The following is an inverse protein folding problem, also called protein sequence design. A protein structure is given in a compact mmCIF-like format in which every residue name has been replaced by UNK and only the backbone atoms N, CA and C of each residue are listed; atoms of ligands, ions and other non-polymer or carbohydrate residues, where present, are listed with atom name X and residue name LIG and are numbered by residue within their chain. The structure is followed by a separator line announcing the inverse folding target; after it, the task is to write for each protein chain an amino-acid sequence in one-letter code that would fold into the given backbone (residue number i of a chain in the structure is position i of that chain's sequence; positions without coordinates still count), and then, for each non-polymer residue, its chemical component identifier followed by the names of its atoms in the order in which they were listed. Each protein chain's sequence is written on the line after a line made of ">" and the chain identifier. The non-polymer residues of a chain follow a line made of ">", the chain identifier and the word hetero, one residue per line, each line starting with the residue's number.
data_IF_031956686240
#
_entry.id   IF_031956686240
#
_cell.length_a   1.000
_cell.length_b   1.000
_cell.length_c   1.000
_cell.angle_alpha   90.00
_cell.angle_beta   90.00
_cell.angle_gamma   90.00
#
_symmetry.space_group_name_H-M   'P 1'
#
loop_
_entity.id
_entity.type
_entity.pdbx_description
1 polymer ?
#
# COMPACT_ATOMS: atom_id res chain seq x y z
N UNK A 1 -6.35 -3.73 -41.20
CA UNK A 1 -6.76 -5.55 -40.23
C UNK A 1 -5.75 -5.84 -40.43
N UNK A 2 -5.22 -5.89 -38.80
CA UNK A 2 -4.15 -6.32 -38.45
C UNK A 2 -4.50 -6.78 -36.60
N UNK A 3 -4.54 -7.62 -36.60
CA UNK A 3 -5.05 -8.39 -35.21
C UNK A 3 -4.40 -8.46 -33.91
N UNK A 4 -4.78 -7.97 -32.94
CA UNK A 4 -4.94 -7.94 -31.99
C UNK A 4 -4.67 -9.16 -30.74
N UNK A 5 -4.29 -9.60 -31.27
CA UNK A 5 -3.76 -10.54 -30.21
C UNK A 5 -3.53 -10.54 -28.52
N UNK A 6 -4.92 -10.70 -27.66
CA UNK A 6 -4.07 -10.46 -26.37
C UNK A 6 -2.87 -11.34 -25.97
N UNK A 7 -2.35 -11.16 -25.02
CA UNK A 7 -1.28 -11.61 -24.50
C UNK A 7 -1.93 -12.74 -23.32
N UNK A 8 -1.31 -13.76 -23.33
CA UNK A 8 -2.05 -14.96 -22.78
C UNK A 8 -1.40 -14.87 -20.88
N UNK A 9 -1.94 -14.34 -20.20
CA UNK A 9 -1.37 -14.11 -18.69
C UNK A 9 -1.46 -15.59 -18.27
N UNK A 10 -0.21 -15.88 -17.88
CA UNK A 10 0.17 -17.33 -17.62
C UNK A 10 -0.48 -17.65 -15.96
N UNK A 11 -1.50 -18.03 -15.51
CA UNK A 11 -2.12 -18.43 -14.26
C UNK A 11 -0.77 -19.13 -13.38
N UNK A 12 -0.36 -18.24 -12.77
CA UNK A 12 0.00 -19.25 -11.55
C UNK A 12 -0.86 -19.92 -11.11
N UNK A 13 -1.35 -20.99 -10.67
CA UNK A 13 -2.01 -22.30 -9.73
C UNK A 13 -1.16 -21.91 -8.57
N UNK A 14 -0.74 -21.15 -7.75
CA UNK A 14 -0.51 -21.83 -6.08
C UNK A 14 -1.45 -22.96 -6.07
N UNK A 15 -1.35 -24.08 -6.69
CA UNK A 15 -1.81 -25.50 -6.17
C UNK A 15 -0.50 -25.53 -5.28
N UNK A 16 -1.64 -26.33 -4.21
CA UNK A 16 -1.06 -27.55 -3.14
C UNK A 16 0.32 -27.99 -3.58
N UNK A 17 1.35 -27.53 -3.11
CA UNK A 17 2.72 -28.23 -3.26
C UNK A 17 2.87 -29.38 -2.49
N UNK A 18 2.06 -30.53 -2.60
CA UNK A 18 2.00 -32.12 -1.90
C UNK A 18 3.64 -32.16 -2.69
N UNK A 19 5.09 -31.83 -1.91
CA UNK A 19 6.18 -32.82 -1.82
C UNK A 19 6.03 -33.78 -1.22
N UNK A 20 5.95 -34.83 -2.40
CA UNK A 20 6.12 -36.11 -1.76
C UNK A 20 7.55 -36.79 -2.06
N UNK A 21 8.23 -36.54 -0.85
CA UNK A 21 9.79 -37.60 -0.79
C UNK A 21 9.43 -39.13 -0.79
N UNK A 22 9.35 -39.80 -1.98
CA UNK A 22 9.58 -41.29 -2.14
C UNK A 22 10.86 -41.33 -1.72
N UNK A 23 11.15 -41.92 -0.37
CA UNK A 23 12.17 -42.81 0.32
C UNK A 23 12.46 -44.19 0.01
N UNK A 24 12.98 -44.30 -1.19
CA UNK A 24 12.93 -45.99 -1.36
C UNK A 24 14.05 -46.41 -0.14
N UNK A 25 13.62 -47.16 0.61
CA UNK A 25 14.13 -48.58 1.55
C UNK A 25 13.10 -48.65 2.53
N UNK A 26 12.48 -49.99 2.45
CA UNK A 26 11.92 -50.95 3.59
C UNK A 26 10.58 -50.05 4.37
N UNK A 27 9.59 -50.85 4.39
CA UNK A 27 8.05 -51.79 4.70
C UNK A 27 8.16 -51.03 6.24
N UNK A 28 8.10 -49.91 6.74
CA UNK A 28 7.54 -50.22 8.02
C UNK A 28 8.07 -48.63 9.05
N UNK A 29 8.07 -47.36 7.94
CA UNK A 29 8.39 -46.38 8.37
C UNK A 29 7.08 -45.29 7.97
N UNK A 30 6.09 -44.99 8.87
CA UNK A 30 5.63 -43.40 9.02
C UNK A 30 6.07 -42.30 7.95
N UNK A 31 5.08 -42.73 7.25
CA UNK A 31 4.27 -41.34 6.16
C UNK A 31 4.13 -40.08 7.07
N UNK A 32 5.36 -39.67 7.23
CA UNK A 32 5.06 -37.96 7.98
C UNK A 32 4.75 -37.14 6.44
N UNK A 33 3.48 -36.92 6.57
CA UNK A 33 2.69 -36.27 5.58
C UNK A 33 3.17 -34.90 6.63
N UNK A 34 4.23 -33.99 6.51
CA UNK A 34 4.33 -32.33 6.90
C UNK A 34 3.36 -31.91 6.34
N UNK A 35 1.71 -31.53 6.38
CA UNK A 35 1.29 -30.27 6.60
C UNK A 35 1.82 -29.47 6.92
N UNK A 36 1.81 -28.74 6.03
CA UNK A 36 2.57 -27.22 6.62
C UNK A 36 1.24 -26.55 6.73
N UNK A 37 0.79 -26.54 7.45
CA UNK A 37 -0.33 -26.21 7.62
C UNK A 37 -0.10 -24.44 6.99
N UNK A 38 -0.16 -23.83 5.66
CA UNK A 38 -0.05 -22.48 5.47
C UNK A 38 -1.45 -21.83 5.78
N UNK A 39 -1.00 -21.14 6.85
CA UNK A 39 -1.64 -19.89 7.83
C UNK A 39 -2.27 -18.89 6.40
N UNK A 40 -3.75 -19.08 6.71
CA UNK A 40 -4.15 -18.16 5.31
C UNK A 40 -3.89 -16.56 5.67
N UNK A 41 -3.23 -16.02 4.46
CA UNK A 41 -2.63 -14.47 4.24
C UNK A 41 -4.74 -14.33 4.38
N UNK A 42 -4.17 -13.21 5.81
CA UNK A 42 -5.02 -12.12 6.44
C UNK A 42 -5.05 -10.75 5.20
N UNK A 43 -5.78 -10.00 4.96
CA UNK A 43 -5.99 -8.77 4.15
C UNK A 43 -6.62 -7.63 5.16
N UNK A 44 -6.63 -6.88 5.53
CA UNK A 44 -7.12 -5.84 6.31
C UNK A 44 -7.36 -4.53 5.08
N UNK A 45 -8.43 -4.88 4.83
CA UNK A 45 -9.34 -3.81 4.06
C UNK A 45 -10.19 -2.75 4.38
N UNK A 46 -9.93 -1.35 4.32
CA UNK A 46 -11.00 -0.14 5.38
C UNK A 46 -12.32 0.01 3.99
N UNK A 47 -13.55 -0.13 4.47
CA UNK A 47 -14.78 0.31 4.13
C UNK A 47 -15.02 1.38 4.48
N UNK A 48 -15.09 3.08 4.39
CA UNK A 48 -15.78 3.90 4.97
C UNK A 48 -15.02 3.92 6.02
N UNK A 49 -13.24 3.93 6.25
CA UNK A 49 -12.67 4.38 7.52
C UNK A 49 -12.69 2.46 8.46
N UNK A 50 -13.66 1.61 7.78
CA UNK A 50 -13.87 0.79 9.16
C UNK A 50 -12.91 -0.57 8.17
N UNK A 51 -11.99 -1.18 9.02
CA UNK A 51 -11.67 -2.05 8.62
C UNK A 51 -11.86 -3.54 8.67
N UNK A 52 -12.15 -4.23 7.18
CA UNK A 52 -12.65 -5.91 7.81
C UNK A 52 -10.79 -6.43 6.78
N UNK A 53 -11.39 -7.29 7.83
CA UNK A 53 -10.12 -8.88 7.84
C UNK A 53 -11.12 -9.92 6.66
N UNK A 54 -9.95 -9.95 5.66
CA UNK A 54 -10.30 -10.72 4.12
C UNK A 54 -9.30 -12.08 4.49
N UNK A 55 -9.85 -13.49 4.63
CA UNK A 55 -8.97 -14.37 4.95
C UNK A 55 -9.34 -15.26 4.00
N UNK A 56 -10.33 -15.49 3.14
CA UNK A 56 -10.40 -16.53 2.45
C UNK A 56 -10.70 -15.82 0.74
N UNK A 57 -10.54 -16.40 -0.17
CA UNK A 57 -10.67 -15.65 -1.59
C UNK A 57 -10.61 -14.56 -2.30
N UNK A 58 -9.28 -13.95 -2.02
CA UNK A 58 -8.65 -13.07 -2.05
C UNK A 58 -8.80 -12.50 -3.37
N UNK A 59 -8.73 -13.44 -4.59
CA UNK A 59 -8.70 -12.65 -5.95
C UNK A 59 -10.30 -13.13 -6.33
N UNK A 60 -11.17 -13.77 -5.60
CA UNK A 60 -12.66 -13.52 -5.78
C UNK A 60 -13.03 -12.29 -5.17
N UNK A 61 -12.43 -11.91 -4.16
CA UNK A 61 -12.80 -10.62 -3.61
C UNK A 61 -12.55 -9.22 -4.68
N UNK A 62 -11.02 -9.59 -5.02
CA UNK A 62 -10.37 -8.31 -6.01
C UNK A 62 -11.20 -8.40 -7.48
N UNK A 63 -11.70 -9.64 -7.84
CA UNK A 63 -12.41 -9.37 -8.81
C UNK A 63 -13.67 -8.87 -8.82
N UNK A 64 -14.20 -8.27 -7.46
CA UNK A 64 -15.58 -7.44 -7.90
C UNK A 64 -15.22 -6.17 -7.89
N UNK A 65 -13.56 -5.95 -8.00
CA UNK A 65 -13.03 -4.21 -8.25
C UNK A 65 -12.25 -3.83 -9.28
N UNK A 66 -12.06 -2.41 -9.68
CA UNK A 66 -11.46 -2.23 -10.19
C UNK A 66 -10.20 -1.71 -9.22
N UNK A 67 -8.86 -2.53 -9.24
CA UNK A 67 -7.59 -2.25 -8.53
C UNK A 67 -6.90 -0.81 -8.79
N UNK A 68 -6.77 -0.26 -8.32
CA UNK A 68 -5.63 0.74 -8.60
C UNK A 68 -4.78 0.89 -7.79
N UNK A 69 -3.33 1.02 -8.38
CA UNK A 69 -2.23 0.81 -7.46
C UNK A 69 -1.23 2.06 -7.51
N UNK A 70 -1.13 2.47 -5.75
CA UNK A 70 -0.36 4.20 -5.66
C UNK A 70 0.94 3.85 -4.83
N UNK A 71 1.62 4.73 -4.41
CA UNK A 71 2.47 4.61 -3.31
C UNK A 71 2.64 5.74 -2.70
N UNK A 72 3.45 5.83 -1.82
CA UNK A 72 3.47 7.15 -0.99
C UNK A 72 4.53 6.86 0.21
N UNK A 73 4.88 8.18 0.94
CA UNK A 73 5.73 7.85 2.18
C UNK A 73 5.59 8.67 3.44
N UNK A 74 6.17 7.69 4.40
CA UNK A 74 5.86 8.44 5.87
C UNK A 74 7.27 8.95 5.72
N UNK A 75 7.87 10.58 5.28
CA UNK A 75 8.91 11.44 5.92
C UNK A 75 9.29 11.69 6.76
N UNK A 76 10.44 11.48 7.07
CA UNK A 76 10.67 12.36 8.18
C UNK A 76 12.07 13.17 7.65
N UNK A 77 11.85 14.76 8.50
CA UNK A 77 12.80 15.35 8.16
C UNK A 77 13.99 15.33 9.29
N UNK A 78 14.89 16.13 9.50
CA UNK A 78 16.32 15.81 10.21
C UNK A 78 16.24 16.20 11.96
N UNK A 79 14.83 16.56 11.97
CA UNK A 79 14.06 17.29 13.33
C UNK A 79 12.88 16.01 14.24
N UNK A 80 13.40 14.96 12.89
CA UNK A 80 12.13 13.82 13.33
C UNK A 80 10.76 13.94 13.22
N UNK A 81 9.87 15.08 12.67
CA UNK A 81 9.24 15.65 11.94
C UNK A 81 8.65 14.71 11.30
N UNK A 82 6.95 14.41 11.52
CA UNK A 82 6.46 13.83 10.01
C UNK A 82 5.95 14.96 8.75
N UNK A 83 6.15 14.27 7.78
CA UNK A 83 5.43 15.22 6.97
C UNK A 83 3.89 15.03 6.43
N UNK A 84 2.92 15.48 6.74
CA UNK A 84 1.73 15.37 6.58
C UNK A 84 1.04 16.45 5.64
N UNK A 85 -0.25 15.59 4.47
CA UNK A 85 -0.89 16.62 3.99
C UNK A 85 -2.27 16.49 4.91
N UNK A 86 -3.34 17.77 4.35
CA UNK A 86 -4.70 17.90 4.74
C UNK A 86 -5.23 17.99 4.04
N UNK A 87 -5.88 17.30 3.40
CA UNK A 87 -7.31 17.25 2.04
C UNK A 87 -8.88 16.52 2.68
N UNK A 88 -9.52 16.74 1.81
CA UNK A 88 -11.07 16.45 2.09
C UNK A 88 -11.11 15.81 3.65
N UNK A 89 -11.22 17.36 4.16
CA UNK A 89 -11.11 17.07 6.15
C UNK A 89 -10.26 16.24 6.93
N UNK A 90 -9.09 15.32 6.74
CA UNK A 90 -8.50 14.86 7.40
C UNK A 90 -7.24 15.20 7.09
N UNK A 91 -6.64 14.37 7.94
CA UNK A 91 -4.68 14.39 7.87
C UNK A 91 -4.60 12.78 7.51
N UNK A 92 -3.68 13.01 6.59
CA UNK A 92 -3.36 12.19 5.46
C UNK A 92 -1.81 12.18 5.22
N UNK A 93 -0.97 10.82 4.47
CA UNK A 93 0.17 10.78 4.50
C UNK A 93 0.52 10.94 2.63
N UNK A 94 1.78 12.06 2.01
CA UNK A 94 1.59 11.82 0.70
C UNK A 94 1.66 10.56 -0.50
N UNK A 95 0.64 10.86 -1.37
CA UNK A 95 0.54 9.07 -1.87
C UNK A 95 -0.14 9.45 -3.24
N UNK A 96 0.15 9.16 -4.61
CA UNK A 96 -0.88 9.02 -5.76
C UNK A 96 -0.77 7.85 -6.08
N UNK A 97 -0.96 8.10 -7.50
CA UNK A 97 -1.30 6.96 -8.53
C UNK A 97 -0.03 6.53 -9.30
N UNK A 98 0.28 4.98 -9.56
CA UNK A 98 1.12 4.37 -10.03
C UNK A 98 1.06 4.76 -11.78
N UNK A 99 1.86 5.37 -12.39
CA UNK A 99 1.65 5.60 -13.53
C UNK A 99 2.34 4.79 -14.69
N UNK A 100 1.87 4.53 -15.88
CA UNK A 100 2.63 3.48 -17.07
C UNK A 100 3.52 3.52 -16.65
N UNK A 101 4.84 2.82 -16.64
CA UNK A 101 6.04 2.03 -16.68
C UNK A 101 6.88 2.82 -15.97
N UNK A 102 6.15 3.34 -14.46
CA UNK A 102 6.69 3.66 -13.07
C UNK A 102 7.21 2.68 -12.43
N UNK A 103 8.24 2.41 -11.91
CA UNK A 103 8.34 2.05 -10.63
C UNK A 103 7.77 1.71 -9.23
N UNK A 104 7.44 1.25 -8.20
CA UNK A 104 6.72 1.69 -6.99
C UNK A 104 7.34 3.02 -6.33
N UNK A 105 8.48 2.34 -6.09
CA UNK A 105 9.87 3.61 -5.68
C UNK A 105 9.71 5.10 -6.30
N UNK A 106 9.89 5.13 -7.26
CA UNK A 106 9.88 6.08 -7.87
C UNK A 106 8.24 7.01 -7.97
N UNK A 107 7.48 6.12 -8.22
CA UNK A 107 5.83 6.79 -7.81
C UNK A 107 6.07 7.25 -6.72
N UNK A 108 6.60 6.61 -5.42
CA UNK A 108 6.49 6.83 -3.89
C UNK A 108 7.38 8.62 -3.87
N UNK A 109 8.99 8.40 -4.17
CA UNK A 109 8.95 9.47 -4.35
C UNK A 109 8.59 10.81 -5.11
N UNK A 110 7.94 10.95 -6.35
CA UNK A 110 7.35 11.78 -7.17
C UNK A 110 6.50 12.51 -6.52
N UNK A 111 5.35 11.46 -6.05
CA UNK A 111 3.98 11.75 -5.01
C UNK A 111 4.52 12.52 -4.41
N UNK A 112 5.39 12.07 -3.37
CA UNK A 112 5.92 13.17 -2.36
C UNK A 112 6.25 14.66 -2.81
N UNK A 113 6.83 14.32 -3.70
CA UNK A 113 7.48 15.73 -4.60
C UNK A 113 6.47 17.07 -4.97
N UNK A 114 5.71 16.27 -5.62
CA UNK A 114 4.36 16.75 -6.24
C UNK A 114 3.20 17.37 -5.36
N UNK A 115 2.73 16.59 -4.12
CA UNK A 115 2.09 17.27 -3.49
C UNK A 115 2.45 17.81 -2.69
N UNK A 116 3.76 17.81 -2.15
CA UNK A 116 4.41 18.81 -1.17
C UNK A 116 5.31 19.53 -1.39
N UNK A 117 5.73 19.77 -2.69
CA UNK A 117 7.32 20.63 -2.68
C UNK A 117 8.42 19.90 -1.92
N UNK A 118 8.69 18.73 -2.18
CA UNK A 118 9.41 18.72 -0.75
C UNK A 118 10.58 17.70 -1.97
N UNK A 119 11.83 18.01 -1.89
CA UNK A 119 12.80 17.50 -2.94
C UNK A 119 13.88 16.69 -1.61
N UNK A 120 15.13 16.09 -2.46
CA UNK A 120 15.84 15.33 -1.51
C UNK A 120 15.59 13.92 -0.65
N UNK A 121 14.91 13.45 -1.12
CA UNK A 121 13.93 12.50 -0.36
C UNK A 121 14.64 11.41 -0.80
N UNK A 122 14.80 10.50 0.56
CA UNK A 122 15.64 8.92 0.94
C UNK A 122 14.78 7.97 1.15
N UNK A 123 14.38 6.88 0.11
CA UNK A 123 13.76 5.47 1.06
C UNK A 123 14.95 4.81 1.78
N UNK A 124 14.14 4.92 3.07
CA UNK A 124 14.86 4.08 3.93
C UNK A 124 14.35 2.52 3.73
N UNK A 125 13.27 2.31 4.12
CA UNK A 125 12.69 0.82 3.81
C UNK A 125 11.29 0.54 3.00
N UNK A 126 10.44 -0.26 2.93
CA UNK A 126 9.20 -0.18 2.58
C UNK A 126 8.81 -0.91 4.13
N UNK A 127 7.44 -0.18 4.42
CA UNK A 127 6.76 -0.65 5.43
C UNK A 127 6.26 -1.52 5.39
N UNK A 128 4.60 -1.15 4.68
CA UNK A 128 3.25 -2.69 4.34
C UNK A 128 3.07 -1.89 3.07
N UNK A 129 1.90 -2.22 2.60
CA UNK A 129 0.82 -2.11 1.80
C UNK A 129 -0.16 -2.07 2.43
N UNK A 130 -1.60 -1.04 2.09
CA UNK A 130 -2.31 -0.94 2.65
C UNK A 130 -3.87 -0.76 1.56
N UNK A 131 -5.03 -0.77 2.01
CA UNK A 131 -5.98 -1.26 0.80
C UNK A 131 -7.34 -0.93 1.43
N UNK A 132 -7.64 -0.09 0.80
CA UNK A 132 -9.12 0.70 1.30
C UNK A 132 -9.92 0.68 -0.32
N UNK A 133 -11.30 0.72 0.23
CA UNK A 133 -12.18 0.80 -1.49
C UNK A 133 -13.21 1.79 -1.48
N UNK A 134 -13.58 2.08 -2.35
CA UNK A 134 -14.32 3.58 -2.47
C UNK A 134 -14.78 2.92 -3.86
N UNK A 135 -16.04 3.92 -4.47
CA UNK A 135 -16.81 4.34 -5.20
C UNK A 135 -16.58 5.41 -6.32
N UNK A 136 -16.19 5.15 -7.92
CA UNK A 136 -16.12 6.60 -8.54
C UNK A 136 -17.26 6.16 -9.75
N UNK A 137 -17.89 6.74 -10.30
CA UNK A 137 -19.12 6.71 -10.91
C UNK A 137 -19.64 5.79 -10.90
N UNK A 138 -20.08 4.57 -10.12
CA UNK A 138 -21.09 3.43 -10.15
C UNK A 138 -19.81 2.59 -10.14
N UNK A 139 -18.18 2.43 -10.52
CA UNK A 139 -17.29 1.77 -9.97
C UNK A 139 -16.81 1.56 -8.85
N UNK A 140 -16.36 0.03 -8.38
CA UNK A 140 -15.84 -0.37 -7.05
C UNK A 140 -14.90 -0.39 -7.24
N UNK A 141 -13.57 0.52 -6.36
CA UNK A 141 -12.43 0.67 -6.88
C UNK A 141 -11.70 -0.17 -5.32
N UNK A 142 -10.82 -0.98 -5.42
CA UNK A 142 -9.34 -1.59 -4.34
C UNK A 142 -8.12 -0.31 -5.07
N UNK A 143 -8.37 0.49 -3.78
CA UNK A 143 -6.88 1.44 -3.91
C UNK A 143 -5.76 0.26 -2.92
N UNK A 144 -5.10 -0.35 -3.66
CA UNK A 144 -3.68 -0.53 -2.72
C UNK A 144 -2.98 0.84 -2.61
N UNK A 145 -2.16 1.11 -1.72
CA UNK A 145 -1.11 1.80 -1.64
C UNK A 145 -0.05 1.27 -0.60
N UNK A 146 0.80 1.38 -1.75
CA UNK A 146 2.54 1.01 -1.19
C UNK A 146 3.19 2.04 -0.21
N UNK A 147 3.52 1.66 0.71
CA UNK A 147 4.05 2.71 2.01
C UNK A 147 5.58 2.57 2.50
N UNK A 148 6.36 3.77 1.99
CA UNK A 148 8.11 3.65 2.33
C UNK A 148 8.14 4.76 3.60
N UNK A 149 9.26 4.15 4.74
CA UNK A 149 9.85 5.27 5.21
C UNK A 149 10.78 5.98 4.16
N UNK A 150 10.96 7.36 4.75
CA UNK A 150 11.91 7.89 3.91
C UNK A 150 11.89 9.08 4.87
N UNK A 151 13.51 9.65 4.41
CA UNK A 151 14.14 11.16 4.88
C UNK A 151 14.33 11.69 3.84
N UNK A 152 14.61 13.23 4.34
CA UNK A 152 14.87 14.16 3.87
C UNK A 152 15.55 15.35 4.59
N UNK A 153 16.64 15.90 4.14
CA UNK A 153 17.15 17.20 4.41
C UNK A 153 16.83 18.88 3.91
N UNK A 154 15.67 18.18 3.24
CA UNK A 154 14.49 19.73 2.85
C UNK A 154 14.14 20.67 4.27
N UNK A 155 14.85 21.83 3.85
CA UNK A 155 14.34 22.96 4.53
C UNK A 155 13.76 24.11 3.75
N UNK A 156 12.95 23.73 2.19
CA UNK A 156 12.35 24.70 1.64
C UNK A 156 10.81 25.19 1.94
N UNK A 157 10.04 25.70 1.65
CA UNK A 157 9.20 25.81 1.63
C UNK A 157 8.02 25.00 1.31
N UNK A 158 7.22 24.58 2.12
CA UNK A 158 6.06 23.31 1.64
C UNK A 158 5.28 23.83 0.57
N UNK A 159 4.80 23.06 -0.35
CA UNK A 159 4.12 23.78 -1.29
C UNK A 159 2.69 22.83 -1.54
N UNK A 160 1.56 22.85 -1.23
CA UNK A 160 0.48 22.42 -1.25
C UNK A 160 -0.27 21.75 -2.59
N UNK A 161 -0.15 20.69 -3.36
CA UNK A 161 -0.93 20.41 -4.57
C UNK A 161 -2.45 21.12 -4.58
N UNK A 162 -2.74 22.08 -4.49
CA UNK A 162 -4.04 22.37 -4.34
C UNK A 162 -5.13 21.92 -5.64
N UNK A 163 -4.73 21.41 -7.13
CA UNK A 163 -5.15 20.67 -7.78
C UNK A 163 -6.29 19.13 -7.32
N UNK A 164 -4.86 18.68 -6.60
CA UNK A 164 -5.55 17.33 -5.50
C UNK A 164 -6.61 17.34 -4.43
N UNK A 165 -6.21 18.96 -4.25
CA UNK A 165 -7.73 18.87 -3.03
C UNK A 165 -6.45 19.19 -1.85
N UNK A 166 -5.49 19.21 -1.85
CA UNK A 166 -4.60 19.47 -0.36
C UNK A 166 -4.51 20.86 -0.02
N UNK A 167 -5.03 21.00 1.11
CA UNK A 167 -5.12 22.90 1.58
C UNK A 167 -3.49 22.93 2.93
N UNK A 168 -3.03 21.80 3.02
CA UNK A 168 -2.07 22.56 3.60
C UNK A 168 -1.01 20.93 3.65
N UNK A 169 0.07 21.72 3.90
CA UNK A 169 1.80 20.72 4.00
C UNK A 169 1.76 21.11 5.03
N UNK A 170 2.29 20.13 6.11
CA UNK A 170 3.24 20.23 7.26
C UNK A 170 3.96 19.69 7.60
N UNK A 171 4.92 19.89 8.58
CA UNK A 171 6.38 19.15 9.58
C UNK A 171 5.35 19.23 10.82
N UNK A 172 4.78 17.96 11.11
CA UNK A 172 4.02 17.45 12.21
C UNK A 172 5.08 16.94 13.34
N UNK A 173 5.57 17.72 14.43
CA UNK A 173 6.11 17.04 15.94
C UNK A 173 5.73 16.04 16.46
N UNK A 174 6.13 15.03 17.00
CA UNK A 174 5.75 13.69 17.44
C UNK A 174 4.63 14.51 18.91
N UNK A 175 4.62 15.11 19.57
CA UNK A 175 3.51 15.85 20.79
C UNK A 175 2.33 16.09 19.88
N UNK A 176 1.98 16.50 18.98
CA UNK A 176 0.92 17.03 18.10
C UNK A 176 0.79 15.39 17.00
N UNK A 177 1.39 14.50 16.62
CA UNK A 177 0.55 13.97 15.97
C UNK A 177 -0.24 12.77 16.30
N UNK A 178 -0.69 12.61 17.56
CA UNK A 178 -1.75 12.50 18.37
C UNK A 178 -2.76 13.00 17.91
N UNK A 179 -2.70 14.12 17.70
CA UNK A 179 -3.94 15.19 17.56
C UNK A 179 -4.59 14.82 16.06
N UNK A 180 -3.33 14.96 15.13
CA UNK A 180 -3.77 15.44 13.91
C UNK A 180 -4.12 13.44 13.25
N UNK A 181 -3.86 12.20 14.19
CA UNK A 181 -3.94 11.15 13.54
C UNK A 181 -5.19 10.76 14.27
N UNK A 182 -6.11 11.09 15.42
CA UNK A 182 -7.29 11.25 15.11
C UNK A 182 -8.31 11.85 14.54
N UNK A 183 -7.76 12.52 13.47
CA UNK A 183 -8.59 13.10 12.26
C UNK A 183 -7.81 12.54 11.26
N UNK A 184 -7.32 11.43 11.03
CA UNK A 184 -6.85 10.98 9.82
C UNK A 184 -7.90 9.45 9.36
N UNK A 185 -7.35 8.86 8.17
CA UNK A 185 -8.36 7.61 7.71
C UNK A 185 -7.60 6.48 8.53
N UNK A 186 -8.48 5.51 8.67
CA UNK A 186 -8.14 4.34 9.23
C UNK A 186 -7.13 3.61 8.72
N UNK A 187 -6.61 3.77 7.47
CA UNK A 187 -5.13 2.79 7.07
C UNK A 187 -4.05 3.86 7.54
N UNK A 188 -4.16 5.24 7.76
CA UNK A 188 -3.28 5.75 8.03
C UNK A 188 -3.22 6.28 9.44
N UNK A 189 -3.95 6.08 10.49
CA UNK A 189 -4.11 5.99 11.75
C UNK A 189 -3.49 4.20 12.14
N UNK A 190 -3.81 3.28 11.12
CA UNK A 190 -3.01 1.95 11.70
C UNK A 190 -1.21 1.95 11.50
N UNK A 191 -0.87 2.58 9.99
CA UNK A 191 0.52 3.20 9.09
C UNK A 191 1.24 3.98 10.61
N UNK A 192 0.85 4.83 11.69
CA UNK A 192 1.01 5.97 12.53
C UNK A 192 1.27 5.39 13.84
N UNK A 193 0.66 3.97 14.02
CA UNK A 193 0.63 3.53 14.98
C UNK A 193 2.01 2.69 15.39
#
# INVERSE_FOLDING_TARGET
>A
MGDFQPAAHTNGLLGCKIIAFICNKDLATCLAISISYIMPQKYKVYFNNEPKIITDNWEIFCADYYLIEAAGGLVYNNENQILMIFRNNKWDLPKGKLEQNENIKECAIREVQEECGVTGLSIVSFLKDTYHTYEINGKKILKRTYWFAMNTDFKGSLVPETEEGITEVVWVDKDQLAEKINNSFGNIKELLR
#
